data_IF_287994088464
#
_entry.id   IF_287994088464
#
_cell.length_a   1.000
_cell.length_b   1.000
_cell.length_c   1.000
_cell.angle_alpha   90.00
_cell.angle_beta   90.00
_cell.angle_gamma   90.00
#
_symmetry.space_group_name_H-M   'P 1'
#
loop_
_entity.id
_entity.type
_entity.pdbx_description
1 polymer ?
#
# COMPACT_ATOMS: atom_id res chain seq x y z
N UNK A 1 14.17 -7.25 12.94
CA UNK A 1 14.69 -7.77 11.23
C UNK A 1 13.80 -7.69 10.96
N UNK A 2 13.28 -7.56 9.14
CA UNK A 2 11.91 -8.01 8.89
C UNK A 2 11.25 -8.72 9.04
N UNK A 3 9.81 -8.60 8.72
CA UNK A 3 9.17 -9.97 8.76
C UNK A 3 9.30 -10.57 7.89
N UNK A 4 9.41 -11.83 8.16
CA UNK A 4 10.03 -12.94 6.86
C UNK A 4 8.75 -13.86 6.19
N UNK A 5 7.70 -13.89 7.04
CA UNK A 5 6.19 -14.53 6.55
C UNK A 5 5.39 -14.69 7.51
N UNK A 6 4.07 -14.32 6.88
CA UNK A 6 2.85 -14.47 8.13
C UNK A 6 1.90 -15.41 7.35
N UNK A 7 1.06 -16.47 8.44
CA UNK A 7 0.30 -16.96 7.92
C UNK A 7 -1.01 -16.95 8.65
N UNK A 8 -2.35 -17.68 8.85
CA UNK A 8 -3.01 -17.26 9.31
C UNK A 8 -3.06 -18.37 11.01
N UNK A 9 -3.52 -18.29 11.78
CA UNK A 9 -3.38 -19.30 13.22
C UNK A 9 -4.29 -20.30 12.95
N UNK A 10 -5.35 -20.10 12.40
CA UNK A 10 -6.32 -21.07 12.08
C UNK A 10 -6.91 -20.97 10.60
N UNK A 11 -6.68 -21.83 9.45
CA UNK A 11 -6.83 -22.08 8.26
C UNK A 11 -8.22 -22.32 8.11
N UNK A 12 -9.64 -22.10 8.83
CA UNK A 12 -10.98 -22.05 8.36
C UNK A 12 -11.63 -20.71 8.53
N UNK A 13 -10.85 -19.74 8.32
CA UNK A 13 -11.32 -18.36 8.25
C UNK A 13 -12.59 -18.24 7.13
N UNK A 14 -13.65 -17.82 7.19
CA UNK A 14 -14.28 -17.97 5.90
C UNK A 14 -15.02 -16.36 6.03
N UNK A 15 -14.65 -15.56 4.82
CA UNK A 15 -14.93 -14.11 4.66
C UNK A 15 -16.51 -14.35 4.73
N UNK A 16 -16.99 -12.89 5.25
CA UNK A 16 -17.80 -13.06 4.87
C UNK A 16 -18.51 -12.87 3.18
N UNK A 17 -20.13 -13.30 2.98
CA UNK A 17 -20.20 -13.53 1.36
C UNK A 17 -20.56 -12.71 0.73
N UNK A 18 -21.12 -11.25 1.29
CA UNK A 18 -21.57 -10.12 0.81
C UNK A 18 -19.80 -9.31 0.36
N UNK A 19 -18.87 -9.26 0.99
CA UNK A 19 -17.28 -8.94 1.14
C UNK A 19 -16.61 -9.32 0.04
N UNK A 20 -16.89 -10.87 -0.08
CA UNK A 20 -16.90 -11.90 -1.85
C UNK A 20 -17.24 -10.88 -3.19
N UNK A 21 -18.76 -10.92 -2.76
CA UNK A 21 -19.69 -10.28 -3.61
C UNK A 21 -19.61 -9.03 -4.29
N UNK A 22 -19.15 -8.04 -3.25
CA UNK A 22 -18.70 -6.66 -3.43
C UNK A 22 -17.27 -6.86 -4.19
N UNK A 23 -16.45 -7.30 -3.74
CA UNK A 23 -15.10 -7.39 -4.95
C UNK A 23 -14.91 -8.23 -6.06
N UNK A 24 -16.17 -9.25 -5.96
CA UNK A 24 -16.35 -9.56 -7.58
C UNK A 24 -17.24 -8.27 -8.86
N UNK A 25 -17.74 -7.42 -8.11
CA UNK A 25 -18.45 -6.52 -8.58
C UNK A 25 -17.91 -5.08 -8.78
N UNK A 26 -16.62 -5.17 -7.86
CA UNK A 26 -16.24 -3.79 -8.04
C UNK A 26 -15.61 -3.32 -9.62
N UNK A 27 -14.95 -2.28 -9.78
CA UNK A 27 -14.37 -1.79 -10.64
C UNK A 27 -13.05 -1.66 -10.14
N UNK A 28 -12.79 -1.32 -9.06
CA UNK A 28 -11.37 -0.81 -8.31
C UNK A 28 -11.64 -1.61 -7.13
N UNK A 29 -10.53 -2.53 -7.19
CA UNK A 29 -10.03 -3.17 -5.64
C UNK A 29 -8.71 -2.46 -5.24
N UNK A 30 -9.09 -1.51 -4.06
CA UNK A 30 -7.52 -0.95 -3.47
C UNK A 30 -7.42 -1.65 -2.21
N UNK A 31 -5.57 -1.78 -2.54
CA UNK A 31 -5.37 -2.94 -1.63
C UNK A 31 -4.38 -1.46 -0.57
N UNK A 32 -4.58 -1.25 0.25
CA UNK A 32 -4.16 -0.44 1.00
C UNK A 32 -4.72 0.91 1.23
N UNK A 33 -4.11 2.15 1.81
CA UNK A 33 -3.21 2.29 2.77
C UNK A 33 -3.07 1.35 4.04
N UNK A 34 -1.76 1.11 4.56
CA UNK A 34 -1.97 -0.09 5.72
C UNK A 34 -0.54 -0.53 6.15
N UNK A 35 -0.45 -1.10 7.55
CA UNK A 35 0.93 -1.63 8.18
C UNK A 35 1.00 -3.07 7.05
N UNK A 36 2.09 -3.12 5.81
CA UNK A 36 2.29 -4.18 5.17
C UNK A 36 1.61 -5.69 5.87
N UNK A 37 2.37 -6.17 6.85
CA UNK A 37 1.89 -7.49 7.09
C UNK A 37 1.20 -7.32 8.40
N UNK A 38 0.21 -6.39 8.83
CA UNK A 38 -0.53 -6.56 10.15
C UNK A 38 -2.20 -5.80 9.56
N UNK A 39 -2.27 -5.29 8.38
CA UNK A 39 -3.46 -4.67 7.91
C UNK A 39 -3.61 -5.12 6.40
N UNK A 40 -2.61 -5.15 5.20
CA UNK A 40 -2.80 -5.46 4.01
C UNK A 40 -2.68 -7.06 4.02
N UNK A 41 -1.69 -7.59 4.11
CA UNK A 41 -1.39 -8.83 3.81
C UNK A 41 -2.68 -9.78 4.86
N UNK A 42 -2.63 -9.43 6.37
CA UNK A 42 -3.61 -10.26 7.00
C UNK A 42 -5.08 -10.31 6.15
N UNK A 43 -5.54 -9.37 5.29
CA UNK A 43 -6.84 -9.41 4.69
C UNK A 43 -6.41 -10.70 3.31
N UNK A 44 -5.27 -10.49 2.56
CA UNK A 44 -5.36 -11.43 1.98
C UNK A 44 -4.90 -12.60 1.88
N UNK A 45 -4.50 -12.59 3.70
CA UNK A 45 -4.29 -14.07 3.69
C UNK A 45 -5.60 -14.99 4.09
N UNK A 46 -6.72 -14.31 4.16
CA UNK A 46 -8.20 -15.13 3.78
C UNK A 46 -8.21 -15.85 2.43
N UNK A 47 -8.95 -16.97 2.63
CA UNK A 47 -8.04 -17.28 1.16
C UNK A 47 -9.80 -17.26 0.16
N UNK A 48 -10.46 -17.10 0.34
CA UNK A 48 -11.49 -16.54 -0.09
C UNK A 48 -11.56 -15.08 -0.13
N UNK A 49 -11.35 -13.86 0.09
CA UNK A 49 -10.95 -12.36 -0.31
C UNK A 49 -10.06 -12.71 -1.19
N UNK A 50 -8.82 -13.23 -1.01
CA UNK A 50 -8.01 -12.95 -1.88
C UNK A 50 -8.52 -14.24 -3.37
N UNK A 51 -8.76 -15.12 -3.51
CA UNK A 51 -9.93 -15.55 -4.38
C UNK A 51 -10.64 -14.70 -5.16
N UNK A 52 -11.51 -13.76 -4.39
CA UNK A 52 -12.65 -12.92 -5.10
C UNK A 52 -11.60 -11.87 -5.28
N UNK A 53 -10.17 -11.71 -4.99
CA UNK A 53 -9.45 -10.56 -5.54
C UNK A 53 -8.69 -10.95 -6.90
N UNK A 54 -8.27 -12.11 -6.92
CA UNK A 54 -7.77 -13.04 -8.27
C UNK A 54 -9.00 -12.82 -9.42
N UNK A 55 -10.14 -13.41 -9.13
CA UNK A 55 -10.93 -13.75 -10.13
C UNK A 55 -12.03 -12.14 -10.45
N UNK A 56 -11.75 -11.27 -9.77
CA UNK A 56 -12.36 -9.80 -9.94
C UNK A 56 -11.92 -9.49 -11.22
N UNK A 57 -13.04 -8.91 -11.80
CA UNK A 57 -12.45 -8.43 -13.06
C UNK A 57 -11.62 -6.52 -12.94
N UNK A 58 -12.29 -6.36 -11.98
CA UNK A 58 -11.86 -5.04 -11.21
C UNK A 58 -10.07 -4.81 -11.38
N UNK A 59 -9.95 -3.16 -11.67
CA UNK A 59 -8.27 -2.86 -11.48
C UNK A 59 -8.16 -3.02 -10.34
N UNK A 60 -6.87 -3.64 -9.59
CA UNK A 60 -5.64 -3.78 -8.44
C UNK A 60 -5.11 -3.17 -8.11
N UNK A 61 -5.27 -2.09 -7.20
CA UNK A 61 -4.51 -0.87 -7.20
C UNK A 61 -3.81 -1.34 -6.08
N UNK A 62 -2.32 -1.42 -5.51
CA UNK A 62 -2.03 -1.12 -4.40
C UNK A 62 -1.24 0.25 -3.81
N UNK A 63 -1.51 0.52 -2.56
CA UNK A 63 -1.03 2.01 -1.93
C UNK A 63 0.28 1.82 -1.45
N UNK A 64 1.20 1.93 -1.83
CA UNK A 64 2.85 1.53 -1.31
C UNK A 64 2.53 2.40 0.08
N UNK A 65 3.24 2.18 1.09
CA UNK A 65 3.87 2.79 2.35
C UNK A 65 4.22 3.61 1.89
N UNK A 66 4.88 4.69 2.57
CA UNK A 66 5.62 6.04 2.57
C UNK A 66 6.86 5.76 3.47
N UNK A 67 6.78 4.98 4.57
CA UNK A 67 7.75 5.20 5.26
C UNK A 67 7.68 3.93 5.81
N UNK A 68 9.10 3.29 5.86
CA UNK A 68 9.04 1.28 6.80
C UNK A 68 8.89 1.44 8.04
N UNK A 69 8.06 0.43 8.51
CA UNK A 69 7.56 0.26 9.93
C UNK A 69 8.90 -0.45 10.91
N UNK A 70 9.36 0.01 11.32
CA UNK A 70 11.01 -1.28 12.10
C UNK A 70 10.18 -2.30 12.95
N UNK A 71 10.68 -3.46 13.10
CA UNK A 71 10.70 -4.59 13.12
C UNK A 71 9.89 -5.17 12.19
N UNK A 72 9.13 -4.67 11.19
CA UNK A 72 8.39 -5.62 10.09
C UNK A 72 8.88 -5.04 8.39
N UNK A 73 8.98 -4.05 8.37
CA UNK A 73 9.81 -3.52 6.74
C UNK A 73 11.02 -3.14 6.92
N UNK A 74 12.15 -3.62 8.03
CA UNK A 74 13.23 -2.28 7.98
C UNK A 74 13.80 -2.53 6.57
N UNK A 75 14.24 -1.44 6.68
CA UNK A 75 15.23 -1.26 4.70
C UNK A 75 14.50 -1.77 3.83
N UNK A 76 12.75 -1.80 3.69
CA UNK A 76 12.41 -2.12 2.16
C UNK A 76 12.48 -1.31 2.10
N UNK A 77 12.81 -1.22 0.49
CA UNK A 77 11.86 -0.59 -0.62
C UNK A 77 10.73 -0.56 -1.69
N UNK A 78 10.57 0.01 -2.52
CA UNK A 78 9.25 -0.11 -3.40
C UNK A 78 8.69 -1.85 -3.76
N UNK A 79 10.03 -2.46 -4.07
CA UNK A 79 10.33 -3.32 -4.86
C UNK A 79 9.85 -4.53 -3.50
N UNK A 80 10.23 -4.52 -2.77
CA UNK A 80 10.39 -5.15 -1.74
C UNK A 80 8.63 -5.33 -1.26
N UNK A 81 8.04 -3.92 -0.98
CA UNK A 81 6.72 -3.87 -0.53
C UNK A 81 5.46 -4.63 -1.78
N UNK A 82 6.12 -4.66 -3.11
CA UNK A 82 5.55 -5.07 -4.20
C UNK A 82 5.58 -6.31 -3.89
N UNK A 83 7.00 -6.98 -4.03
CA UNK A 83 6.97 -8.49 -3.80
C UNK A 83 6.32 -9.30 -2.93
N UNK A 84 6.92 -8.58 -1.40
CA UNK A 84 5.65 -8.90 -0.18
C UNK A 84 3.93 -9.19 -0.79
N UNK A 85 3.34 -8.08 -1.06
CA UNK A 85 2.24 -8.52 -1.91
C UNK A 85 2.26 -9.24 -2.95
N UNK A 86 2.70 -9.51 -3.47
CA UNK A 86 2.40 -10.42 -4.86
C UNK A 86 3.08 -11.85 -4.68
N UNK A 87 3.79 -12.04 -3.18
CA UNK A 87 4.28 -13.65 -2.97
C UNK A 87 2.11 -13.81 -2.57
N UNK A 88 1.95 -13.05 -1.76
CA UNK A 88 0.15 -13.53 -1.17
C UNK A 88 -0.81 -13.67 -2.06
N UNK A 89 -0.96 -12.55 -2.62
CA UNK A 89 -2.25 -12.41 -3.70
C UNK A 89 -1.54 -13.21 -4.92
N UNK A 90 -0.50 -13.31 -5.65
CA UNK A 90 0.31 -14.07 -6.84
C UNK A 90 -0.04 -13.29 -7.63
N UNK A 91 1.61 -13.71 -8.79
CA UNK A 91 1.69 -13.08 -9.68
C UNK A 91 0.89 -12.38 -10.70
N UNK A 92 1.17 -11.65 -11.19
CA UNK A 92 -0.07 -10.69 -12.49
C UNK A 92 -1.49 -10.60 -12.28
N UNK A 93 -1.19 -10.27 -10.87
CA UNK A 93 -2.88 -9.84 -10.24
C UNK A 93 -3.39 -8.23 -10.24
N UNK A 94 -2.03 -7.81 -9.46
CA UNK A 94 -1.81 -6.71 -9.30
C UNK A 94 -1.38 -5.84 -10.96
N UNK A 95 -2.28 -4.80 -11.12
CA UNK A 95 -2.77 -4.16 -12.24
C UNK A 95 -1.53 -2.50 -12.43
N UNK A 96 -1.59 -2.29 -10.82
CA UNK A 96 -1.02 -0.81 -10.26
C UNK A 96 -0.38 -0.54 -9.06
N UNK A 97 0.46 0.37 -8.86
CA UNK A 97 0.79 0.52 -7.84
C UNK A 97 0.90 2.03 -7.50
N UNK A 98 0.43 2.60 -6.66
CA UNK A 98 0.51 4.26 -6.52
C UNK A 98 1.97 3.98 -5.20
N UNK A 99 2.79 4.84 -5.26
CA UNK A 99 3.73 5.07 -4.92
C UNK A 99 3.59 6.84 -4.68
N UNK A 100 4.47 7.22 -3.52
CA UNK A 100 5.19 8.55 -3.09
C UNK A 100 6.20 8.94 -3.50
N UNK A 101 6.57 9.84 -4.81
CA UNK A 101 7.73 10.59 -4.70
C UNK A 101 7.69 11.54 -3.81
N UNK A 102 7.06 12.11 -3.38
CA UNK A 102 7.86 13.39 -2.23
C UNK A 102 8.53 13.30 -1.10
N UNK A 103 9.20 13.71 -1.15
CA UNK A 103 10.44 13.48 -0.63
C UNK A 103 9.95 14.51 0.95
N UNK A 104 9.85 13.99 2.30
CA UNK A 104 9.37 14.92 3.59
C UNK A 104 10.52 15.75 4.10
N UNK A 105 10.36 16.98 4.59
CA UNK A 105 11.20 17.77 5.20
C UNK A 105 12.59 16.79 6.22
N UNK A 106 13.70 17.44 6.29
CA UNK A 106 14.46 16.93 7.29
C UNK A 106 14.28 16.81 8.44
N UNK A 107 13.33 17.55 8.74
CA UNK A 107 13.64 17.27 10.67
C UNK A 107 12.38 16.37 10.75
N UNK A 108 11.70 15.95 9.98
CA UNK A 108 10.61 15.00 10.14
C UNK A 108 11.38 13.84 9.66
N UNK A 109 12.13 13.56 8.52
CA UNK A 109 12.69 12.54 8.44
C UNK A 109 14.19 11.95 9.77
N UNK A 110 14.35 13.35 10.06
CA UNK A 110 15.29 12.83 11.66
C UNK A 110 14.66 12.19 12.67
N UNK A 111 13.09 12.25 12.73
CA UNK A 111 12.52 11.46 13.44
C UNK A 111 12.12 10.31 13.19
N UNK A 112 11.31 9.88 12.41
CA UNK A 112 11.68 8.76 11.71
C UNK A 112 13.02 8.21 11.95
N UNK A 113 13.53 8.26 11.60
CA UNK A 113 14.90 7.94 11.72
C UNK A 113 15.60 7.30 13.07
N UNK A 114 15.25 8.15 14.47
CA UNK A 114 15.53 8.06 15.52
C UNK A 114 14.53 6.95 15.86
N UNK A 115 13.21 6.56 15.33
CA UNK A 115 12.82 5.61 15.63
C UNK A 115 13.10 4.08 15.20
N UNK A 116 14.18 4.53 13.78
CA UNK A 116 14.55 3.40 12.86
C UNK A 116 13.60 3.29 12.07
N UNK A 117 12.83 3.93 11.80
CA UNK A 117 11.72 4.01 10.16
C UNK A 117 12.39 4.64 9.08
N UNK A 118 12.64 4.62 7.92
CA UNK A 118 12.85 5.21 6.75
C UNK A 118 11.99 5.64 5.88
N UNK A 119 12.01 6.51 4.74
CA UNK A 119 10.87 6.38 3.66
C UNK A 119 11.56 5.36 3.06
N UNK A 120 10.39 5.10 2.30
CA UNK A 120 10.36 3.74 1.31
C UNK A 120 10.62 3.95 -0.21
N UNK A 121 11.90 4.13 -0.66
CA UNK A 121 12.61 4.77 -1.80
C UNK A 121 11.95 3.46 -2.96
N UNK A 122 11.85 4.67 -3.96
CA UNK A 122 12.00 3.67 -5.49
C UNK A 122 13.43 2.98 -5.49
N UNK A 123 13.05 2.13 -6.14
CA UNK A 123 14.60 1.13 -6.62
C UNK A 123 14.51 0.16 -7.84
N UNK A 124 15.66 0.05 -8.68
CA UNK A 124 15.41 -1.03 -10.07
C UNK A 124 14.42 -2.30 -9.92
N UNK A 125 14.44 -2.31 -9.13
CA UNK A 125 14.01 -3.48 -8.77
C UNK A 125 12.24 -3.96 -9.34
N UNK A 126 11.87 -2.90 -8.77
CA UNK A 126 10.44 -2.35 -9.66
C UNK A 126 9.85 -2.93 -11.28
N UNK A 127 10.89 -2.59 -11.92
CA UNK A 127 11.01 -2.72 -13.00
C UNK A 127 10.78 -4.26 -13.79
N UNK A 128 11.32 -5.16 -12.82
CA UNK A 128 11.32 -6.63 -13.03
C UNK A 128 9.81 -7.14 -12.87
N UNK A 129 8.92 -6.37 -11.68
CA UNK A 129 7.78 -7.16 -11.37
C UNK A 129 6.47 -7.22 -12.17
N UNK A 130 6.64 -6.74 -13.24
CA UNK A 130 5.32 -6.67 -14.40
C UNK A 130 4.30 -6.09 -13.95
N UNK A 131 3.89 -4.44 -13.50
CA UNK A 131 3.26 -4.05 -12.46
C UNK A 131 3.57 -2.36 -12.93
N UNK A 132 2.15 -1.80 -13.16
CA UNK A 132 2.04 -0.55 -13.70
C UNK A 132 2.69 0.24 -11.98
N UNK A 133 3.12 1.10 -12.44
CA UNK A 133 3.87 2.32 -11.28
C UNK A 133 3.49 3.71 -11.55
N UNK A 134 2.74 3.94 -10.54
CA UNK A 134 2.53 5.79 -10.66
C UNK A 134 2.74 6.26 -9.28
N UNK A 135 3.35 7.19 -10.19
CA UNK A 135 4.21 7.88 -9.11
C UNK A 135 3.49 9.08 -8.90
N UNK A 136 3.37 9.93 -6.88
CA UNK A 136 2.29 10.85 -7.12
C UNK A 136 3.03 11.10 -5.93
N UNK A 137 2.77 12.90 -5.45
CA UNK A 137 2.77 13.25 -4.16
C UNK A 137 1.28 13.16 -3.07
N UNK A 138 2.07 11.85 -2.16
CA UNK A 138 0.89 11.12 -1.34
C UNK A 138 1.07 11.80 -0.02
N UNK A 139 2.46 12.82 0.39
CA UNK A 139 2.54 13.25 1.87
C UNK A 139 1.02 14.57 2.06
N UNK A 140 0.70 14.38 3.40
CA UNK A 140 0.17 15.28 3.92
C UNK A 140 0.67 16.33 4.38
N UNK A 141 -0.27 17.56 4.20
CA UNK A 141 0.86 18.44 4.62
C UNK A 141 0.05 19.11 5.78
N UNK A 142 1.52 18.90 6.97
CA UNK A 142 1.55 19.07 8.15
C UNK A 142 1.09 20.54 8.57
N UNK A 143 0.64 22.01 7.93
CA UNK A 143 0.23 22.70 8.29
C UNK A 143 -1.18 22.58 8.14
N UNK A 144 -1.76 21.87 7.61
CA UNK A 144 -3.18 21.31 7.51
C UNK A 144 -3.72 20.38 9.11
N UNK A 145 -3.46 21.15 10.23
CA UNK A 145 -4.11 20.52 11.53
C UNK A 145 -5.36 19.90 11.38
N UNK A 146 -5.24 18.53 11.14
CA UNK A 146 -6.55 17.83 11.60
C UNK A 146 -6.57 16.92 12.98
N UNK A 147 -6.85 17.92 13.92
CA UNK A 147 -7.05 17.33 15.11
C UNK A 147 -7.84 15.75 15.38
N UNK A 148 -7.01 15.22 15.03
CA UNK A 148 -7.38 13.87 14.98
C UNK A 148 -6.29 12.87 16.32
N UNK A 149 -5.84 12.82 17.86
CA UNK A 149 -5.06 12.22 17.88
C UNK A 149 -3.88 12.63 18.20
N UNK A 150 -3.20 12.99 19.46
CA UNK A 150 -2.07 13.45 20.21
C UNK A 150 -0.61 12.13 19.63
N UNK A 151 -1.39 10.97 19.39
CA UNK A 151 -0.09 10.50 19.29
C UNK A 151 0.33 10.34 17.73
N UNK A 152 0.94 11.31 16.78
CA UNK A 152 0.37 11.30 15.31
C UNK A 152 1.83 10.75 14.57
N UNK A 153 1.67 9.74 14.08
CA UNK A 153 2.60 9.29 12.82
C UNK A 153 2.34 11.02 12.27
N UNK A 154 3.86 11.07 11.72
CA UNK A 154 3.60 12.90 11.19
C UNK A 154 3.74 12.28 9.58
N UNK A 155 3.83 11.02 9.37
CA UNK A 155 4.02 11.07 7.61
C UNK A 155 2.60 10.18 7.29
N UNK A 156 1.61 10.67 6.85
CA UNK A 156 0.24 10.14 6.29
C UNK A 156 0.00 10.21 4.68
N UNK A 157 -0.59 9.46 4.47
CA UNK A 157 -1.13 9.73 2.83
C UNK A 157 -2.45 10.60 3.18
N UNK A 158 -1.61 12.29 2.05
CA UNK A 158 -3.18 12.95 2.05
C UNK A 158 -4.31 12.68 1.42
N UNK A 159 -5.69 12.32 1.79
CA UNK A 159 -7.01 11.44 1.79
C UNK A 159 -6.77 12.02 0.33
N UNK A 160 -7.20 13.59 -0.37
CA UNK A 160 -7.43 13.99 -1.37
C UNK A 160 -6.71 13.89 -2.14
N UNK A 161 -5.26 13.94 -2.23
CA UNK A 161 -4.07 13.53 -2.96
C UNK A 161 -4.56 11.87 -3.35
N UNK A 162 -4.85 11.05 -2.87
CA UNK A 162 -4.43 9.55 -3.03
C UNK A 162 -6.17 9.28 -3.25
N UNK A 163 -7.14 9.96 -3.15
CA UNK A 163 -8.49 9.80 -4.09
C UNK A 163 -8.37 10.30 -5.23
N UNK A 164 -7.54 11.54 -5.69
CA UNK A 164 -7.43 11.98 -7.27
C UNK A 164 -6.56 10.76 -7.90
N UNK A 165 -5.28 10.51 -6.99
CA UNK A 165 -4.13 9.22 -7.87
C UNK A 165 -5.36 8.12 -8.29
N UNK A 166 -5.93 7.84 -7.46
CA UNK A 166 -6.66 6.16 -7.87
C UNK A 166 -7.64 6.73 -8.68
N UNK A 167 -8.85 7.98 -8.65
CA UNK A 167 -9.16 8.23 -9.75
C UNK A 167 -8.52 8.52 -11.18
N UNK A 168 -7.16 9.04 -11.53
CA UNK A 168 -7.05 9.71 -12.41
C UNK A 168 -6.05 7.61 -13.09
N UNK A 169 -5.75 6.96 -11.88
CA UNK A 169 -5.31 5.11 -12.42
C UNK A 169 -6.86 4.83 -13.07
N UNK A 170 -8.05 4.76 -12.84
CA UNK A 170 -8.83 4.37 -12.99
C UNK A 170 -9.33 4.63 -14.46
N UNK A 171 -9.62 6.24 -15.09
CA UNK A 171 -9.45 6.62 -15.88
C UNK A 171 -8.43 6.98 -16.77
N UNK A 172 -7.65 6.38 -16.87
CA UNK A 172 -6.67 5.87 -17.31
C UNK A 172 -5.55 7.55 -17.86
N UNK A 173 -6.04 8.71 -17.24
CA UNK A 173 -5.39 10.03 -16.87
C UNK A 173 -3.83 10.25 -16.43
N UNK A 174 -2.79 11.11 -17.05
CA UNK A 174 -1.51 11.05 -16.50
C UNK A 174 -1.72 11.83 -14.79
N UNK A 175 -1.09 11.33 -14.53
CA UNK A 175 -0.52 11.62 -13.04
C UNK A 175 -0.31 13.03 -12.95
N UNK A 176 -0.59 13.95 -11.83
CA UNK A 176 -0.12 15.74 -12.10
C UNK A 176 1.21 15.28 -11.89
N UNK A 177 2.00 16.09 -12.46
CA UNK A 177 2.79 16.73 -12.57
C UNK A 177 3.26 17.98 -11.45
N UNK A 178 4.35 17.42 -10.47
CA UNK A 178 4.61 18.54 -9.32
C UNK A 178 5.39 20.00 -10.10
#
# INVERSE_FOLDING_TARGET
SPIKRVFPKNNDVVPLQETVEEIMKADIVVIGPGSLYTSVITNILVSGIRNAIRNSKAKKIYVCNIVTQPGQTDHYKVSDHINAVIKYLGKGVLDYVIVNNNIPRKDILDKYQKEGAAVVLMDEGVYNLNVNVKKADLVEDLNQKRILWEKQDLLRHDPDKLADSICRVYANLPMLSQ
#
